data_IF_623827715483
#
_entry.id   IF_623827715483
#
_cell.length_a   1.000
_cell.length_b   1.000
_cell.length_c   1.000
_cell.angle_alpha   90.00
_cell.angle_beta   90.00
_cell.angle_gamma   90.00
#
_symmetry.space_group_name_H-M   'P 1'
#
loop_
_entity.id
_entity.type
_entity.pdbx_description
1 polymer ?
#
# COMPACT_ATOMS: atom_id res chain seq x y z
N UNK A 1 -8.51 -14.12 15.94
CA UNK A 1 -7.77 -12.83 14.92
C UNK A 1 -9.18 -12.03 14.39
N UNK A 2 -9.21 -10.68 14.76
CA UNK A 2 -10.37 -9.61 14.60
C UNK A 2 -10.14 -9.87 12.74
N UNK A 3 -10.99 -9.42 12.11
CA UNK A 3 -11.03 -9.12 10.84
C UNK A 3 -10.04 -7.80 10.07
N UNK A 4 -10.17 -7.14 11.06
CA UNK A 4 -9.14 -5.89 10.75
C UNK A 4 -7.71 -5.74 10.65
N UNK A 5 -7.44 -6.90 12.01
CA UNK A 5 -5.80 -7.32 11.93
C UNK A 5 -5.28 -8.03 10.84
N UNK A 6 -6.12 -9.51 10.35
CA UNK A 6 -6.36 -10.22 8.97
C UNK A 6 -6.04 -8.76 8.07
N UNK A 7 -6.86 -7.79 7.59
CA UNK A 7 -6.87 -6.97 6.38
C UNK A 7 -5.14 -6.09 6.75
N UNK A 8 -5.14 -6.05 7.78
CA UNK A 8 -3.30 -5.26 7.89
C UNK A 8 -2.97 -5.85 7.59
N UNK A 9 -2.84 -7.21 8.31
CA UNK A 9 -1.87 -8.42 7.60
C UNK A 9 -1.57 -8.63 6.30
N UNK A 10 -2.46 -8.33 5.69
CA UNK A 10 -2.32 -9.03 4.53
C UNK A 10 -1.86 -7.98 3.49
N UNK A 11 -2.29 -6.58 4.17
CA UNK A 11 -1.63 -5.12 3.52
C UNK A 11 -0.59 -5.24 3.62
N UNK A 12 -0.09 -5.57 4.84
CA UNK A 12 1.13 -5.65 5.16
C UNK A 12 2.39 -6.44 4.16
N UNK A 13 1.64 -7.67 3.90
CA UNK A 13 2.46 -8.83 3.29
C UNK A 13 2.88 -8.29 1.38
N UNK A 14 1.75 -7.91 1.35
CA UNK A 14 1.81 -7.12 -0.07
C UNK A 14 2.42 -5.82 -0.37
N UNK A 15 2.72 -5.04 0.80
CA UNK A 15 3.60 -3.92 0.93
C UNK A 15 4.87 -4.49 0.90
N UNK A 16 5.20 -5.40 1.29
CA UNK A 16 6.65 -6.62 1.59
C UNK A 16 6.99 -6.64 -0.22
N UNK A 17 6.27 -7.05 -1.00
CA UNK A 17 6.24 -7.28 -2.19
C UNK A 17 6.44 -5.72 -3.22
N UNK A 18 6.27 -4.96 -2.72
CA UNK A 18 6.70 -3.27 -3.43
C UNK A 18 7.92 -3.06 -3.48
N UNK A 19 8.14 -2.84 -4.58
CA UNK A 19 9.96 -2.18 -4.62
C UNK A 19 9.65 -1.21 -6.09
N UNK A 20 11.12 -0.63 -6.05
CA UNK A 20 10.65 0.85 -6.74
C UNK A 20 10.20 0.09 -7.91
N UNK A 21 10.75 -1.56 -8.54
CA UNK A 21 10.09 -1.73 -10.49
C UNK A 21 9.18 -1.97 -10.74
N UNK A 22 7.98 -2.18 -9.46
CA UNK A 22 7.06 -2.67 -9.49
C UNK A 22 5.97 -1.77 -9.76
N UNK A 23 5.95 -0.62 -8.30
CA UNK A 23 5.07 -0.27 -7.81
C UNK A 23 6.03 1.30 -7.32
N UNK A 24 6.93 2.45 -8.40
CA UNK A 24 7.67 3.62 -7.82
C UNK A 24 6.84 4.45 -7.24
N UNK A 25 6.09 4.68 -6.92
CA UNK A 25 5.52 5.64 -6.67
C UNK A 25 4.84 5.23 -5.02
N UNK A 26 4.64 4.37 -5.06
CA UNK A 26 4.36 3.56 -3.98
C UNK A 26 5.27 3.66 -2.51
N UNK A 27 6.67 3.07 -3.46
CA UNK A 27 7.81 2.03 -3.03
C UNK A 27 8.54 3.81 -2.70
N UNK A 28 8.34 4.98 -3.41
CA UNK A 28 9.33 6.17 -2.90
C UNK A 28 8.50 6.87 -1.67
N UNK A 29 6.68 6.32 -1.28
CA UNK A 29 6.16 6.85 -0.07
C UNK A 29 6.48 6.05 1.17
N UNK A 30 6.60 4.91 0.87
CA UNK A 30 7.08 3.67 2.20
C UNK A 30 8.39 3.49 2.14
N UNK A 31 9.27 4.17 1.33
CA UNK A 31 10.85 3.72 1.59
C UNK A 31 11.31 5.17 1.78
N UNK A 32 12.44 5.41 1.96
CA UNK A 32 13.31 6.11 1.82
C UNK A 32 14.58 5.90 0.92
N UNK A 33 15.71 6.43 0.87
CA UNK A 33 16.60 6.14 -0.30
C UNK A 33 17.54 5.07 -0.25
N UNK A 34 17.22 4.55 0.96
CA UNK A 34 18.44 3.85 1.83
C UNK A 34 17.35 2.41 1.87
N UNK A 35 15.99 2.88 1.12
CA UNK A 35 15.10 0.82 1.44
C UNK A 35 14.63 0.80 2.55
N UNK A 36 15.02 1.93 3.64
CA UNK A 36 14.33 1.73 5.22
C UNK A 36 12.88 2.23 4.89
N UNK A 37 12.11 1.35 5.67
CA UNK A 37 10.15 2.08 5.85
C UNK A 37 10.21 3.65 6.41
N UNK A 38 9.73 3.98 5.74
CA UNK A 38 9.09 5.57 6.66
C UNK A 38 8.06 4.88 6.64
N UNK A 39 7.90 4.98 8.84
CA UNK A 39 6.31 4.79 9.35
C UNK A 39 5.20 5.67 8.82
N UNK A 40 5.11 6.87 8.53
CA UNK A 40 4.30 7.78 8.51
C UNK A 40 3.97 7.39 6.60
N UNK A 41 5.00 7.31 6.03
CA UNK A 41 4.22 7.23 4.67
C UNK A 41 3.36 5.44 4.14
N UNK A 42 4.10 4.55 4.91
CA UNK A 42 3.47 3.31 5.31
C UNK A 42 2.10 2.95 5.72
N UNK A 43 1.64 4.15 6.77
CA UNK A 43 0.72 4.47 7.06
C UNK A 43 -0.09 5.17 6.40
N UNK A 44 -0.20 5.79 5.67
CA UNK A 44 -0.57 6.51 4.57
C UNK A 44 -1.23 5.46 3.51
N UNK A 45 -0.12 4.76 3.16
CA UNK A 45 -0.76 3.99 1.79
C UNK A 45 -1.15 2.87 2.68
N UNK A 46 -0.94 2.07 3.87
CA UNK A 46 -1.57 1.17 3.89
C UNK A 46 -3.46 1.97 4.48
N UNK A 47 -3.76 3.12 4.70
CA UNK A 47 -4.56 3.68 5.16
C UNK A 47 -5.53 4.05 3.80
N UNK A 48 -4.89 4.44 2.82
CA UNK A 48 -5.67 4.10 1.54
C UNK A 48 -5.74 2.96 0.96
N UNK A 49 -5.26 1.94 0.95
CA UNK A 49 -5.29 0.63 0.17
C UNK A 49 -7.02 0.26 1.35
N UNK A 50 -6.85 0.23 2.46
CA UNK A 50 -8.30 0.09 3.47
C UNK A 50 -9.14 0.34 3.14
N UNK A 51 -9.27 2.07 2.84
CA UNK A 51 -10.07 2.91 2.34
C UNK A 51 -11.06 1.97 1.08
N UNK A 52 -9.80 1.68 0.01
CA UNK A 52 -10.56 0.82 -1.39
C UNK A 52 -10.85 -0.25 -1.41
N UNK A 53 -10.39 -1.53 -0.47
CA UNK A 53 -10.54 -2.39 0.03
C UNK A 53 -12.09 -2.55 0.48
N UNK A 54 -12.23 -1.66 1.75
CA UNK A 54 -13.86 -1.52 1.98
C UNK A 54 -14.83 -0.69 1.36
N UNK A 55 -14.22 0.35 1.06
CA UNK A 55 -15.13 1.20 0.30
C UNK A 55 -15.69 0.60 -0.97
N UNK A 56 -14.77 -0.08 -2.17
CA UNK A 56 -15.04 -0.03 -3.51
C UNK A 56 -15.10 -2.07 -3.03
N UNK A 57 -15.13 -2.43 -2.69
CA UNK A 57 -15.38 -4.11 -1.97
C UNK A 57 -14.52 -4.95 -3.52
N UNK A 58 -12.85 -3.95 -3.21
CA UNK A 58 -11.73 -4.35 -3.65
C UNK A 58 -10.75 -4.98 -3.33
N UNK A 59 -10.10 -6.14 -4.08
CA UNK A 59 -9.22 -7.00 -3.91
C UNK A 59 -7.74 -6.00 -3.48
N UNK A 60 -7.14 -6.28 -2.44
CA UNK A 60 -5.54 -5.92 -2.27
C UNK A 60 -4.67 -6.21 -3.58
N UNK A 61 -5.03 -6.74 -4.24
CA UNK A 61 -4.16 -7.05 -5.49
C UNK A 61 -4.97 -5.72 -6.41
N UNK A 62 -5.77 -6.07 -6.72
CA UNK A 62 -6.49 -4.56 -7.26
C UNK A 62 -6.23 -2.66 -6.69
N UNK A 63 -6.18 -2.97 -5.67
CA UNK A 63 -6.11 -2.20 -5.12
C UNK A 63 -5.16 -1.41 -4.97
N UNK A 64 -3.74 -1.85 -5.15
CA UNK A 64 -2.28 -1.72 -5.11
C UNK A 64 -1.70 -1.46 -6.23
N UNK A 65 -2.08 -1.73 -7.54
CA UNK A 65 -2.01 -0.94 -9.08
C UNK A 65 -2.60 0.73 -8.99
N UNK A 66 -4.17 0.13 -8.75
CA UNK A 66 -5.17 1.51 -8.75
C UNK A 66 -4.20 2.77 -8.03
N UNK A 67 -3.95 2.41 -6.44
CA UNK A 67 -3.23 3.62 -5.97
C UNK A 67 -1.99 4.01 -6.36
N UNK A 68 -1.48 3.18 -7.20
CA UNK A 68 -0.14 3.42 -7.67
C UNK A 68 -0.71 4.26 -9.06
N UNK A 69 -1.53 4.76 -9.96
CA UNK A 69 -1.79 4.87 -10.52
C UNK A 69 -2.24 6.87 -10.18
N UNK A 70 -2.99 6.47 -9.21
CA UNK A 70 -3.71 7.86 -8.31
C UNK A 70 -2.13 8.85 -8.13
N UNK A 71 -1.34 7.99 -7.65
CA UNK A 71 0.33 8.87 -7.13
C UNK A 71 0.54 9.26 -8.21
N UNK A 72 0.80 8.46 -9.23
CA UNK A 72 1.66 8.86 -10.99
C UNK A 72 0.77 10.65 -11.13
N UNK A 73 -0.54 10.58 -11.12
CA UNK A 73 -1.21 11.56 -11.96
C UNK A 73 -1.21 12.93 -10.80
N UNK A 74 -0.26 12.62 -9.84
CA UNK A 74 -0.17 13.79 -8.59
C UNK A 74 0.89 14.76 -8.91
#
# INVERSE_FOLDING_TARGET
MNRETALRLAIKNALENVSEANSPNIFRMVHNRNGKVIPRGYRIVENKIIKKVINHNMAISEALPQLEMELDLR
#
